data_IF_965990985672
#
_entry.id   IF_965990985672
#
_cell.length_a   1.000
_cell.length_b   1.000
_cell.length_c   1.000
_cell.angle_alpha   90.00
_cell.angle_beta   90.00
_cell.angle_gamma   90.00
#
_symmetry.space_group_name_H-M   'P 1'
#
loop_
_entity.id
_entity.type
_entity.pdbx_description
1 polymer ?
#
# COMPACT_ATOMS: atom_id res chain seq x y z
N UNK A 1 21.00 1.28 14.77
CA UNK A 1 20.00 0.57 13.47
C UNK A 1 18.71 1.06 12.83
N UNK A 2 18.94 1.98 11.81
CA UNK A 2 17.47 2.28 11.41
C UNK A 2 16.66 1.53 10.87
N UNK A 3 15.92 1.08 10.98
CA UNK A 3 14.69 0.43 10.24
C UNK A 3 14.50 1.68 9.66
N UNK A 4 14.55 0.96 8.25
CA UNK A 4 13.67 2.40 7.52
C UNK A 4 12.09 2.60 7.99
N UNK A 5 11.48 3.44 8.18
CA UNK A 5 9.97 3.21 8.24
C UNK A 5 9.04 2.61 7.41
N UNK A 6 8.05 1.55 7.70
CA UNK A 6 7.76 0.74 6.64
C UNK A 6 6.44 1.31 6.35
N UNK A 7 6.29 2.07 7.05
CA UNK A 7 4.99 2.98 6.76
C UNK A 7 5.37 5.10 6.42
N UNK A 8 5.49 5.23 5.54
CA UNK A 8 5.78 6.87 5.20
C UNK A 8 4.56 7.84 6.11
N UNK A 9 4.97 8.18 7.10
CA UNK A 9 3.60 9.38 7.38
C UNK A 9 3.02 10.61 6.70
N UNK A 10 3.89 11.02 5.81
CA UNK A 10 3.67 12.14 4.70
C UNK A 10 2.79 11.68 3.63
N UNK A 11 2.62 10.45 3.35
CA UNK A 11 2.03 9.80 2.19
C UNK A 11 0.91 9.14 2.61
N UNK A 12 -0.15 9.08 1.72
CA UNK A 12 -1.49 8.38 1.67
C UNK A 12 -1.12 6.97 1.67
N UNK A 13 -2.39 6.23 1.92
CA UNK A 13 -2.54 4.69 2.80
C UNK A 13 -2.36 4.06 1.35
N UNK A 14 -3.05 4.74 0.56
CA UNK A 14 -2.79 4.31 -1.11
C UNK A 14 -1.42 4.49 -1.39
N UNK A 15 -0.49 5.46 -1.36
CA UNK A 15 1.10 5.70 -1.72
C UNK A 15 1.71 4.89 -1.21
N UNK A 16 1.72 4.63 0.31
CA UNK A 16 2.12 3.68 0.71
C UNK A 16 2.20 2.03 0.34
N UNK A 17 1.08 1.37 -0.08
CA UNK A 17 0.54 0.38 -0.19
C UNK A 17 1.24 0.24 -1.91
N UNK A 18 0.86 1.14 -2.95
CA UNK A 18 1.52 1.66 -4.23
C UNK A 18 3.18 1.42 -4.28
N UNK A 19 3.58 1.82 -2.96
CA UNK A 19 5.13 1.77 -2.98
C UNK A 19 5.52 0.44 -3.13
N UNK A 20 5.00 -0.14 -1.77
CA UNK A 20 5.07 -1.69 -1.34
C UNK A 20 5.11 -2.47 -2.66
N UNK A 21 4.29 -2.53 -3.82
CA UNK A 21 3.97 -3.20 -4.70
C UNK A 21 4.36 -2.91 -5.76
N UNK A 22 5.31 -1.77 -5.85
CA UNK A 22 6.08 -1.57 -6.89
C UNK A 22 7.79 -1.94 -6.40
N UNK A 23 7.60 -2.51 -5.46
CA UNK A 23 9.14 -2.97 -5.40
C UNK A 23 9.37 -4.38 -5.72
N UNK A 24 7.93 -5.45 -6.29
CA UNK A 24 8.21 -6.50 -6.73
C UNK A 24 7.82 -6.53 -8.12
N UNK A 25 9.02 -6.27 -8.48
CA UNK A 25 9.55 -5.93 -9.99
C UNK A 25 9.29 -7.37 -10.99
N UNK A 26 9.27 -8.88 -10.66
CA UNK A 26 8.88 -9.56 -10.99
C UNK A 26 7.57 -9.77 -12.03
N UNK A 27 6.26 -9.14 -11.35
CA UNK A 27 5.05 -9.03 -11.95
C UNK A 27 5.13 -8.03 -13.25
N UNK A 28 5.98 -6.63 -12.92
CA UNK A 28 6.24 -6.12 -14.04
C UNK A 28 6.96 -6.09 -14.86
N UNK A 29 7.69 -7.58 -15.43
CA UNK A 29 8.08 -7.70 -16.71
C UNK A 29 6.93 -8.75 -17.53
N UNK A 30 6.01 -8.74 -16.63
CA UNK A 30 5.15 -9.76 -17.73
C UNK A 30 3.59 -9.25 -18.12
N UNK A 31 3.58 -7.52 -17.48
CA UNK A 31 2.33 -7.18 -17.58
C UNK A 31 2.15 -6.03 -18.13
N UNK A 32 3.41 -5.50 -18.90
CA UNK A 32 3.53 -3.94 -19.09
C UNK A 32 2.33 -3.21 -20.11
N UNK A 33 1.48 -4.08 -20.35
CA UNK A 33 1.05 -3.33 -21.37
C UNK A 33 -0.45 -3.32 -21.49
N UNK A 34 -1.16 -3.59 -19.93
CA UNK A 34 -2.51 -3.29 -20.03
C UNK A 34 -2.78 -3.01 -19.06
N UNK A 35 -2.12 -2.72 -17.81
CA UNK A 35 -1.69 -3.15 -16.51
C UNK A 35 -2.74 -1.71 -15.66
N UNK A 36 -2.43 -0.46 -15.84
CA UNK A 36 -3.26 0.73 -15.02
C UNK A 36 -4.17 0.21 -14.61
N UNK A 37 -5.17 0.21 -14.50
CA UNK A 37 -6.86 -0.49 -13.65
C UNK A 37 -6.43 -1.79 -13.35
N UNK A 38 -6.21 -2.96 -13.61
CA UNK A 38 -5.37 -4.27 -12.26
C UNK A 38 -4.60 -3.54 -11.42
N UNK A 39 -4.00 -3.16 -11.32
CA UNK A 39 -2.78 -2.34 -10.35
C UNK A 39 -3.53 -1.44 -9.32
N UNK A 40 -4.88 -0.53 -9.62
CA UNK A 40 -5.82 -0.12 -9.19
C UNK A 40 -7.12 -0.66 -8.67
N UNK A 41 -6.98 -2.58 -8.89
CA UNK A 41 -8.17 -3.47 -8.47
C UNK A 41 -7.29 -3.69 -7.60
N UNK A 42 -5.97 -4.33 -7.75
CA UNK A 42 -5.25 -5.21 -6.58
C UNK A 42 -5.07 -4.12 -5.66
N UNK A 43 -4.72 -3.02 -5.72
CA UNK A 43 -4.54 -1.38 -4.73
C UNK A 43 -6.09 -1.68 -3.56
N UNK A 44 -7.07 -1.90 -4.26
CA UNK A 44 -7.94 -1.49 -4.06
C UNK A 44 -9.01 -2.70 -3.30
N UNK A 45 -8.20 -4.00 -3.57
CA UNK A 45 -8.45 -5.12 -3.03
C UNK A 45 -7.78 -5.52 -1.59
N UNK A 46 -6.56 -5.08 -1.60
CA UNK A 46 -5.33 -5.13 -0.31
C UNK A 46 -6.19 -3.98 0.65
N UNK A 47 -6.78 -2.65 0.10
CA UNK A 47 -7.31 -1.97 1.22
C UNK A 47 -8.58 -2.75 1.43
N UNK A 48 -9.20 -3.31 1.20
CA UNK A 48 -10.30 -4.08 1.78
C UNK A 48 -9.80 -4.79 2.30
N UNK A 49 -9.28 -5.79 2.30
CA UNK A 49 -8.67 -6.77 3.33
C UNK A 49 -8.04 -6.26 4.79
N UNK A 50 -7.52 -4.66 4.36
CA UNK A 50 -6.87 -4.24 5.36
C UNK A 50 -8.03 -3.59 6.26
N UNK A 51 -9.07 -3.35 5.63
CA UNK A 51 -10.07 -2.29 6.06
C UNK A 51 -9.94 -0.87 6.06
N UNK A 52 -9.24 -0.34 5.12
CA UNK A 52 -8.97 0.75 5.30
C UNK A 52 -9.14 1.52 3.77
N UNK A 53 -9.85 0.84 3.11
CA UNK A 53 -10.69 1.41 1.84
C UNK A 53 -11.18 2.49 2.10
N UNK A 54 -12.13 3.14 3.06
CA UNK A 54 -12.16 4.41 3.37
C UNK A 54 -11.25 5.38 4.03
N UNK A 55 -10.14 5.03 4.19
CA UNK A 55 -9.04 5.70 4.75
C UNK A 55 -7.84 5.61 3.40
N UNK A 56 -8.64 5.58 2.51
CA UNK A 56 -6.94 5.38 0.80
C UNK A 56 -6.68 6.41 0.88
N UNK A 57 -7.09 7.62 0.74
CA UNK A 57 -6.70 9.02 0.99
C UNK A 57 -6.22 9.84 1.68
N UNK A 58 -6.54 9.28 2.77
CA UNK A 58 -5.32 9.67 4.44
C UNK A 58 -4.65 9.31 4.55
N UNK A 59 -3.67 10.45 4.83
CA UNK A 59 -1.68 10.39 5.40
C UNK A 59 -1.92 9.65 6.33
N UNK A 60 -0.98 8.47 6.23
CA UNK A 60 -0.73 7.13 7.12
C UNK A 60 -0.44 7.73 8.56
N UNK A 61 -0.06 9.14 8.87
CA UNK A 61 -0.21 10.22 9.97
C UNK A 61 -0.74 10.39 10.71
N UNK A 62 -2.15 10.71 10.35
CA UNK A 62 -2.91 10.75 10.78
C UNK A 62 -4.21 9.57 11.23
N UNK A 63 -4.04 8.29 10.69
CA UNK A 63 -3.73 6.99 11.37
C UNK A 63 -4.30 6.62 12.59
N UNK A 64 -5.17 6.16 13.28
CA UNK A 64 -4.71 5.46 14.43
C UNK A 64 -3.91 4.42 14.66
N UNK A 65 -3.27 4.35 15.63
CA UNK A 65 -2.23 3.27 15.76
C UNK A 65 -2.90 1.65 15.44
N UNK A 66 -3.82 0.94 15.55
CA UNK A 66 -4.56 0.16 15.13
C UNK A 66 -4.58 0.12 13.65
N UNK A 67 -4.87 1.39 12.55
CA UNK A 67 -4.73 1.04 11.60
C UNK A 67 -3.33 1.54 10.96
N UNK A 68 -2.89 1.84 12.00
CA UNK A 68 -0.99 1.99 10.78
C UNK A 68 -0.77 0.45 11.11
N UNK A 69 -0.98 0.09 12.28
CA UNK A 69 -0.40 -1.45 12.40
C UNK A 69 -1.23 -2.26 10.94
N UNK A 70 -2.01 -2.28 10.62
CA UNK A 70 -2.97 -2.79 9.27
C UNK A 70 -2.18 -2.26 8.48
N UNK A 71 -1.93 -1.28 8.10
CA UNK A 71 -0.82 -0.61 6.87
C UNK A 71 0.09 -0.99 6.71
N UNK A 72 1.22 -1.11 7.84
CA UNK A 72 2.68 -1.77 8.00
C UNK A 72 2.68 -3.37 7.44
N UNK A 73 1.34 -4.32 8.36
CA UNK A 73 1.19 -5.60 7.76
C UNK A 73 0.87 -5.50 6.44
N UNK A 74 0.11 -4.74 5.52
CA UNK A 74 -0.36 -4.54 4.37
C UNK A 74 1.18 -4.31 3.60
N UNK A 75 1.90 -3.56 4.12
CA UNK A 75 2.89 -3.34 3.27
C UNK A 75 4.23 -3.74 3.41
N UNK A 76 4.10 -5.22 3.98
CA UNK A 76 5.25 -6.41 4.47
C UNK A 76 4.48 -7.36 3.22
N UNK A 77 3.13 -7.59 3.23
CA UNK A 77 2.48 -8.89 2.55
C UNK A 77 2.16 -8.53 0.81
N UNK A 78 2.74 -7.17 0.10
CA UNK A 78 1.95 -6.56 -1.20
C UNK A 78 3.69 -6.58 -2.09
#
# INVERSE_FOLDING_TARGET
KFQKPTVFEALTVAENLALAMKGDKSVWASLRARMSSEQDDRLNEVLRLLRLDGERYRQAGLLSHGQKQFLEIGMLLV
#
